data_IF_097561280355
#
_entry.id   IF_097561280355
#
_cell.length_a   1.000
_cell.length_b   1.000
_cell.length_c   1.000
_cell.angle_alpha   90.00
_cell.angle_beta   90.00
_cell.angle_gamma   90.00
#
_symmetry.space_group_name_H-M   'P 1'
#
loop_
_entity.id
_entity.type
_entity.pdbx_description
1 polymer ?
#
# COMPACT_ATOMS: atom_id res chain seq x y z
N UNK A 1 36.75 -29.94 1.08
CA UNK A 1 36.71 -28.24 0.73
C UNK A 1 35.00 -28.03 0.31
N UNK A 2 34.13 -26.96 1.69
CA UNK A 2 32.62 -26.92 1.60
C UNK A 2 33.22 -25.49 0.11
N UNK A 3 31.92 -25.70 -0.32
CA UNK A 3 32.30 -24.85 -1.55
C UNK A 3 31.99 -23.43 -1.67
N UNK A 4 32.75 -22.72 -1.75
CA UNK A 4 33.06 -21.05 -1.57
C UNK A 4 31.69 -21.02 -2.05
N UNK A 5 31.05 -21.55 -2.96
CA UNK A 5 30.05 -21.03 -3.56
C UNK A 5 28.68 -20.90 -3.37
N UNK A 6 28.57 -22.22 -2.39
CA UNK A 6 27.54 -22.39 -1.26
C UNK A 6 27.29 -21.34 -0.24
N UNK A 7 28.54 -21.17 0.46
CA UNK A 7 28.99 -19.90 1.28
C UNK A 7 28.67 -18.52 0.37
N UNK A 8 28.90 -17.86 -1.06
CA UNK A 8 28.56 -17.00 -1.79
C UNK A 8 27.22 -17.07 -2.10
N UNK A 9 25.98 -18.39 -2.13
CA UNK A 9 24.86 -18.43 -2.31
C UNK A 9 24.22 -18.03 -0.59
N UNK A 10 24.60 -18.35 0.59
CA UNK A 10 24.16 -17.96 1.56
C UNK A 10 24.48 -16.62 1.88
N UNK A 11 25.41 -16.10 1.97
CA UNK A 11 25.91 -14.60 1.80
C UNK A 11 25.00 -13.44 1.22
N UNK A 12 24.23 -14.21 -0.27
CA UNK A 12 23.38 -12.82 -1.35
C UNK A 12 22.28 -13.04 -0.98
N UNK A 13 21.85 -14.89 -0.04
CA UNK A 13 20.92 -14.55 0.80
C UNK A 13 20.57 -13.70 2.07
N UNK A 14 21.82 -13.43 2.91
CA UNK A 14 21.54 -12.88 4.13
C UNK A 14 22.40 -11.38 3.58
N UNK A 15 22.46 -10.88 2.06
CA UNK A 15 23.37 -9.74 2.74
C UNK A 15 22.89 -9.14 1.29
N UNK A 16 21.64 -9.05 0.61
CA UNK A 16 20.91 -8.02 -0.52
C UNK A 16 19.98 -7.28 0.23
N UNK A 17 20.40 -6.86 1.17
CA UNK A 17 19.77 -5.39 1.69
C UNK A 17 20.60 -4.68 2.72
N UNK A 18 21.25 -3.67 2.26
CA UNK A 18 22.37 -2.55 1.95
C UNK A 18 21.75 -1.84 3.29
N UNK A 19 22.49 -1.69 4.28
CA UNK A 19 21.94 -0.44 5.32
C UNK A 19 21.34 0.47 5.15
N UNK A 20 21.91 0.87 4.10
CA UNK A 20 21.06 2.03 3.34
C UNK A 20 19.62 2.16 2.84
N UNK A 21 19.06 1.09 2.12
CA UNK A 21 17.67 0.22 2.04
C UNK A 21 17.09 0.05 3.02
N UNK A 22 17.79 -0.42 3.71
CA UNK A 22 16.82 -1.38 5.50
C UNK A 22 16.49 0.68 5.96
N UNK A 23 17.46 1.54 5.63
CA UNK A 23 16.82 2.88 6.47
C UNK A 23 15.62 3.16 5.89
N UNK A 24 15.70 3.56 4.57
CA UNK A 24 14.99 4.16 3.73
C UNK A 24 13.47 2.91 3.82
N UNK A 25 13.67 2.00 3.66
CA UNK A 25 12.46 0.92 3.78
C UNK A 25 12.08 0.83 5.30
N UNK A 26 12.80 1.18 6.43
CA UNK A 26 12.26 1.19 7.14
C UNK A 26 11.52 2.25 7.79
N UNK A 27 12.14 3.23 7.08
CA UNK A 27 11.56 5.31 6.89
C UNK A 27 10.01 4.74 6.04
N UNK A 28 10.36 4.39 5.12
CA UNK A 28 8.80 3.86 4.26
C UNK A 28 7.90 3.47 5.21
N UNK A 29 8.42 2.24 5.65
CA UNK A 29 7.48 1.16 6.18
C UNK A 29 6.94 2.14 7.23
N UNK A 30 7.79 2.85 8.09
CA UNK A 30 7.43 3.32 9.50
C UNK A 30 6.37 4.60 8.86
N UNK A 31 6.18 5.37 8.39
CA UNK A 31 5.28 6.32 7.79
C UNK A 31 4.17 5.66 6.99
N UNK A 32 4.02 4.64 6.23
CA UNK A 32 3.08 4.33 5.89
C UNK A 32 2.17 3.15 6.74
N UNK A 33 2.97 2.90 7.62
CA UNK A 33 2.13 1.41 8.37
C UNK A 33 1.73 2.59 9.22
N UNK A 34 2.12 3.47 10.01
CA UNK A 34 0.68 4.38 10.70
C UNK A 34 -0.21 4.68 9.47
N UNK A 35 0.00 5.23 8.21
CA UNK A 35 -1.38 5.86 7.32
C UNK A 35 -1.79 4.29 6.89
N UNK A 36 -1.60 2.93 7.21
CA UNK A 36 -2.00 1.90 6.73
C UNK A 36 -3.19 1.30 7.74
N UNK A 37 -2.13 1.36 8.98
CA UNK A 37 -3.03 1.21 9.93
C UNK A 37 -4.08 2.17 9.99
N UNK A 38 -4.20 3.53 10.15
CA UNK A 38 -5.35 4.38 10.23
C UNK A 38 -6.31 4.13 9.26
N UNK A 39 -6.04 3.83 8.02
CA UNK A 39 -6.49 3.54 6.90
C UNK A 39 -7.57 2.30 7.16
N UNK A 40 -7.50 1.08 7.50
CA UNK A 40 -7.25 -0.15 7.74
C UNK A 40 -8.80 0.19 9.59
N UNK A 41 -8.11 1.23 10.48
CA UNK A 41 -9.18 1.04 11.08
C UNK A 41 -10.58 2.00 10.54
N UNK A 42 -10.27 3.08 9.78
CA UNK A 42 -10.97 3.78 8.96
C UNK A 42 -12.16 3.23 8.26
N UNK A 43 -11.30 2.01 7.78
CA UNK A 43 -12.52 1.64 6.70
C UNK A 43 -13.11 0.45 7.72
N UNK A 44 -12.47 -0.24 8.73
CA UNK A 44 -13.62 -0.86 9.43
C UNK A 44 -14.57 -0.29 9.79
N UNK A 45 -14.74 1.24 10.71
CA UNK A 45 -15.10 2.08 10.79
C UNK A 45 -15.94 2.52 9.73
N UNK A 46 -15.91 2.74 8.66
CA UNK A 46 -17.11 3.14 7.49
C UNK A 46 -17.48 1.90 7.16
N UNK A 47 -17.55 0.63 7.47
CA UNK A 47 -18.58 -0.52 7.49
C UNK A 47 -19.46 -0.59 8.09
N UNK A 48 -19.13 0.34 9.82
CA UNK A 48 -19.95 -0.12 10.61
C UNK A 48 -21.02 1.18 10.50
N UNK A 49 -19.90 2.72 9.83
CA UNK A 49 -21.28 3.59 9.39
C UNK A 49 -21.94 3.66 8.37
N UNK A 50 -21.60 2.98 7.19
CA UNK A 50 -22.71 2.27 6.53
C UNK A 50 -23.69 1.56 6.38
N UNK A 51 -23.77 0.95 7.87
CA UNK A 51 -24.71 0.15 8.04
C UNK A 51 -25.83 1.01 8.82
N UNK A 52 -25.39 2.05 9.98
CA UNK A 52 -25.94 3.15 10.24
C UNK A 52 -26.68 3.51 9.42
N UNK A 53 -25.87 4.32 8.62
CA UNK A 53 -26.30 5.53 7.43
C UNK A 53 -27.57 4.52 6.55
N UNK A 54 -27.49 3.25 6.35
CA UNK A 54 -28.61 2.52 5.94
C UNK A 54 -30.08 2.50 6.45
N UNK A 55 -29.38 2.20 7.81
CA UNK A 55 -31.07 2.28 8.78
C UNK A 55 -31.50 3.60 8.80
N UNK A 56 -30.67 4.82 9.10
CA UNK A 56 -31.06 5.84 8.58
C UNK A 56 -31.53 7.07 7.59
N UNK A 57 -30.98 6.54 6.53
CA UNK A 57 -31.99 6.97 5.09
C UNK A 57 -32.87 5.98 4.57
N UNK A 58 -33.24 5.02 5.59
CA UNK A 58 -34.52 4.11 5.04
C UNK A 58 -35.75 4.59 5.86
N UNK A 59 -35.88 5.39 7.03
CA UNK A 59 -36.95 6.23 7.63
C UNK A 59 -37.07 8.16 7.25
N UNK A 60 -36.04 8.04 5.55
CA UNK A 60 -36.18 9.44 5.31
C UNK A 60 -37.04 9.36 3.95
N UNK A 61 -38.28 10.00 4.17
CA UNK A 61 -38.90 10.12 3.12
C UNK A 61 -38.36 10.79 1.86
N UNK A 62 -38.24 10.04 0.23
CA UNK A 62 -37.45 10.44 -0.73
C UNK A 62 -37.81 11.46 -1.63
N UNK A 63 -36.78 12.50 -0.90
CA UNK A 63 -37.19 13.42 -1.58
C UNK A 63 -35.77 14.09 -2.70
N UNK A 64 -35.79 14.87 -3.33
CA UNK A 64 -35.07 15.08 -4.95
C UNK A 64 -33.39 15.27 -3.87
N UNK A 65 -32.99 15.67 -2.92
CA UNK A 65 -31.84 16.33 -2.06
C UNK A 65 -31.30 14.75 -1.88
N UNK A 66 -32.21 14.13 -1.35
CA UNK A 66 -31.47 12.45 -0.93
C UNK A 66 -31.03 11.71 -2.38
N UNK A 67 -31.28 11.85 -3.77
CA UNK A 67 -30.82 11.37 -4.16
C UNK A 67 -29.50 12.16 -4.52
N UNK A 68 -28.96 13.43 -4.71
CA UNK A 68 -28.07 13.77 -4.45
C UNK A 68 -27.16 13.24 -3.44
N UNK A 69 -27.44 13.57 -2.38
CA UNK A 69 -26.60 12.99 -0.98
C UNK A 69 -26.40 11.47 -1.12
N UNK A 70 -27.20 10.59 -1.80
CA UNK A 70 -26.63 9.45 -2.03
C UNK A 70 -25.71 9.12 -3.27
N UNK A 71 -25.80 9.79 -3.71
CA UNK A 71 -24.74 9.78 -5.18
C UNK A 71 -23.05 10.98 -4.85
N UNK A 72 -23.19 11.61 -3.92
CA UNK A 72 -22.31 12.34 -3.08
C UNK A 72 -21.27 11.05 -2.48
N UNK A 73 -22.48 10.34 -1.68
CA UNK A 73 -21.85 9.66 -0.93
C UNK A 73 -21.22 7.93 -1.63
N UNK A 74 -21.60 7.71 -2.52
CA UNK A 74 -21.51 6.74 -3.20
C UNK A 74 -19.87 7.19 -4.30
N UNK A 75 -20.14 8.46 -4.45
CA UNK A 75 -18.55 9.18 -5.40
C UNK A 75 -17.47 8.83 -4.49
N UNK A 76 -17.71 9.53 -3.31
CA UNK A 76 -17.05 9.52 -2.26
C UNK A 76 -16.12 7.77 -1.52
N UNK A 77 -16.67 7.04 -1.64
CA UNK A 77 -16.97 5.83 -1.09
C UNK A 77 -15.84 5.29 -1.80
N UNK A 78 -16.15 5.18 -3.17
CA UNK A 78 -15.55 4.68 -4.48
C UNK A 78 -14.37 5.50 -4.70
N UNK A 79 -13.93 6.56 -4.44
CA UNK A 79 -12.34 7.17 -4.36
C UNK A 79 -11.79 7.04 -3.24
N UNK A 80 -12.59 6.61 -1.92
CA UNK A 80 -12.03 5.67 -0.59
C UNK A 80 -11.08 4.74 -0.97
N UNK A 81 -11.89 3.83 -1.63
CA UNK A 81 -11.51 2.42 -2.34
C UNK A 81 -10.63 2.32 -2.98
N UNK A 82 -9.89 3.19 -3.83
CA UNK A 82 -9.05 3.06 -5.03
C UNK A 82 -8.07 3.65 -4.00
N UNK A 83 -8.25 4.69 -3.25
CA UNK A 83 -7.21 4.75 -2.35
C UNK A 83 -6.67 3.85 -1.65
N UNK A 84 -7.53 2.86 -0.86
CA UNK A 84 -7.19 1.95 -0.11
C UNK A 84 -6.50 0.25 -0.90
N UNK A 85 -6.71 0.84 -2.31
CA UNK A 85 -6.47 -0.73 -2.72
C UNK A 85 -4.79 -0.52 -3.46
N UNK A 86 -4.67 1.15 -3.55
CA UNK A 86 -3.54 1.90 -4.21
C UNK A 86 -2.27 1.60 -2.94
N UNK A 87 -3.05 1.50 -1.65
CA UNK A 87 -2.16 1.31 -0.63
C UNK A 87 -2.02 -0.04 0.09
N UNK A 88 -2.74 -0.85 -0.62
CA UNK A 88 -2.44 -2.43 -0.10
C UNK A 88 -1.47 -3.22 -1.36
N UNK A 89 -1.81 -2.57 -2.47
CA UNK A 89 -0.85 -3.25 -3.50
C UNK A 89 0.51 -2.79 -3.40
N UNK A 90 1.61 -4.16 -3.14
CA UNK A 90 2.93 -3.80 -3.18
C UNK A 90 3.52 -3.79 -4.60
N UNK A 91 3.70 -2.79 -5.30
CA UNK A 91 4.25 -2.66 -7.12
C UNK A 91 5.39 -3.82 -6.90
N UNK A 92 6.29 -3.69 -5.96
CA UNK A 92 7.37 -4.20 -6.27
C UNK A 92 6.99 -5.94 -6.25
N UNK A 93 6.42 -6.15 -5.95
CA UNK A 93 5.37 -7.97 -6.72
C UNK A 93 5.71 -8.15 -7.77
N UNK A 94 5.68 -7.62 -8.90
CA UNK A 94 5.91 -7.94 -9.82
C UNK A 94 7.37 -8.17 -10.24
N UNK A 95 8.26 -8.06 -9.34
CA UNK A 95 10.23 -7.77 -9.79
C UNK A 95 10.35 -6.90 -10.63
N UNK A 96 9.54 -5.44 -10.93
CA UNK A 96 10.60 -4.81 -11.53
C UNK A 96 11.55 -4.35 -12.79
N UNK A 97 12.42 -4.25 -11.12
CA UNK A 97 13.76 -3.82 -11.07
C UNK A 97 14.61 -4.76 -11.80
N UNK A 98 15.86 -4.20 -12.95
CA UNK A 98 16.21 -5.27 -13.59
C UNK A 98 17.83 -4.81 -12.95
N UNK A 99 18.70 -5.55 -13.47
CA UNK A 99 20.21 -5.61 -12.98
C UNK A 99 20.26 -5.53 -12.09
N UNK A 100 19.67 -6.37 -11.20
CA UNK A 100 20.09 -6.51 -9.70
C UNK A 100 20.17 -5.38 -8.93
N UNK A 101 19.07 -3.83 -9.44
CA UNK A 101 18.49 -3.11 -8.74
C UNK A 101 17.27 -3.15 -7.50
N UNK A 102 17.50 -2.65 -6.16
CA UNK A 102 16.41 -2.76 -5.39
C UNK A 102 15.30 -2.42 -5.18
N UNK A 103 13.99 -3.13 -5.48
CA UNK A 103 12.61 -1.99 -5.78
C UNK A 103 12.40 -1.65 -4.18
N UNK A 104 12.00 -0.54 -4.25
CA UNK A 104 10.94 0.06 -3.26
C UNK A 104 9.37 0.59 -3.84
N UNK A 105 8.70 -0.35 -3.02
CA UNK A 105 6.93 0.22 -2.93
C UNK A 105 6.78 1.34 -2.52
N UNK A 106 6.14 2.08 -3.39
CA UNK A 106 5.30 3.86 -3.34
C UNK A 106 4.12 3.56 -3.56
N UNK A 107 3.09 4.67 -3.76
CA UNK A 107 1.88 4.88 -3.36
C UNK A 107 1.42 5.04 -5.26
N UNK A 108 0.96 3.49 -5.36
CA UNK A 108 0.35 3.31 -7.21
C UNK A 108 1.37 3.60 -8.15
N UNK A 109 3.04 3.03 -7.56
CA UNK A 109 4.19 2.88 -8.12
C UNK A 109 5.19 2.44 -7.56
N UNK A 110 6.58 2.67 -8.11
CA UNK A 110 7.45 2.05 -7.42
C UNK A 110 9.17 2.59 -7.96
N UNK A 111 10.01 2.48 -7.60
CA UNK A 111 11.16 3.03 -7.66
C UNK A 111 12.42 2.26 -7.29
N UNK A 112 12.97 1.65 -8.51
CA UNK A 112 14.10 0.97 -8.46
C UNK A 112 15.80 1.64 -8.20
N UNK A 113 16.52 1.60 -7.00
CA UNK A 113 17.43 1.69 -6.63
C UNK A 113 18.59 0.90 -7.63
N UNK A 114 19.32 1.26 -8.04
CA UNK A 114 20.29 0.68 -9.02
C UNK A 114 21.57 1.13 -8.31
N UNK A 115 22.59 -0.05 -8.24
CA UNK A 115 23.63 -0.17 -7.72
C UNK A 115 24.97 0.79 -8.04
N UNK A 116 25.66 1.38 -7.57
CA UNK A 116 26.58 2.48 -7.66
C UNK A 116 27.40 2.39 -9.12
N UNK A 117 27.38 0.39 -9.67
CA UNK A 117 28.03 0.53 -10.90
C UNK A 117 27.36 0.92 -12.24
N UNK A 118 25.91 0.82 -11.72
CA UNK A 118 25.05 0.90 -13.02
C UNK A 118 24.40 2.04 -12.82
N UNK A 119 24.74 3.46 -13.74
CA UNK A 119 24.30 4.58 -13.58
C UNK A 119 22.81 4.11 -14.41
#
# INVERSE_FOLDING_TARGET
>A
MEDIAFLRSQIRSNGAESASSKVQKAVMERQFSVLKGMLVVTRAKQISLEEQFKKFNASRARGSNQRRIRQLMYTLNKQVDRLYKLMKTNECDDKPCQNGGTCLDLFAAFHCLCPPHME
#
